data_IF_679098843610
#
_entry.id   IF_679098843610
#
_cell.length_a   1.000
_cell.length_b   1.000
_cell.length_c   1.000
_cell.angle_alpha   90.00
_cell.angle_beta   90.00
_cell.angle_gamma   90.00
#
_symmetry.space_group_name_H-M   'P 1'
#
loop_
_entity.id
_entity.type
_entity.pdbx_description
1 polymer ?
#
# COMPACT_ATOMS: atom_id res chain seq x y z
N UNK A 1 30.68 -4.70 5.17
CA UNK A 1 29.58 -4.34 5.69
C UNK A 1 28.87 -4.01 4.82
N UNK A 2 27.48 -4.35 5.13
CA UNK A 2 26.37 -3.98 4.01
C UNK A 2 26.30 -2.84 2.97
N UNK A 3 26.01 -2.40 2.22
CA UNK A 3 26.25 -1.13 1.76
C UNK A 3 24.80 -0.79 2.03
N UNK A 4 23.91 -1.26 2.68
CA UNK A 4 22.69 -0.48 3.13
C UNK A 4 22.68 -0.32 4.24
N UNK A 5 22.45 0.74 4.86
CA UNK A 5 21.94 0.93 6.49
C UNK A 5 20.61 0.80 6.87
N UNK A 6 19.88 -0.96 6.35
CA UNK A 6 18.66 -0.39 6.90
C UNK A 6 18.16 0.18 8.40
N UNK A 7 18.56 -0.21 9.48
CA UNK A 7 18.18 0.03 10.94
C UNK A 7 18.48 1.27 11.08
N UNK A 8 19.28 2.21 10.05
CA UNK A 8 19.67 3.89 10.71
C UNK A 8 18.51 3.99 9.78
N UNK A 9 18.53 4.03 7.88
CA UNK A 9 17.43 4.36 7.58
C UNK A 9 16.09 4.13 8.16
N UNK A 10 15.94 3.25 8.78
CA UNK A 10 14.27 3.14 9.48
C UNK A 10 14.16 3.48 10.33
N UNK A 11 14.97 3.73 11.18
CA UNK A 11 15.13 4.60 12.24
C UNK A 11 14.81 5.97 12.59
N UNK A 12 15.66 6.62 11.03
CA UNK A 12 15.58 8.03 10.72
C UNK A 12 13.74 7.86 10.08
N UNK A 13 13.06 6.84 9.18
CA UNK A 13 11.82 7.29 8.51
C UNK A 13 11.11 7.09 9.97
N UNK A 14 11.04 6.22 10.74
CA UNK A 14 10.07 6.34 12.03
C UNK A 14 10.69 7.71 12.90
N UNK A 15 11.17 7.95 13.04
CA UNK A 15 11.56 9.38 13.73
C UNK A 15 10.63 11.11 12.61
N UNK A 16 10.88 10.89 11.61
CA UNK A 16 9.91 11.49 11.25
C UNK A 16 8.79 11.25 10.58
N UNK A 17 8.24 10.39 10.43
CA UNK A 17 6.95 9.95 10.84
C UNK A 17 6.36 10.20 12.18
N UNK A 18 6.88 9.42 13.26
CA UNK A 18 6.49 9.64 14.68
C UNK A 18 6.40 11.25 15.01
N UNK A 19 7.31 12.23 14.47
CA UNK A 19 7.01 14.09 14.51
C UNK A 19 5.81 14.32 13.48
N UNK A 20 5.19 13.10 12.82
CA UNK A 20 4.30 13.57 12.20
C UNK A 20 4.72 14.62 10.65
N UNK A 21 5.81 14.26 10.09
CA UNK A 21 6.51 14.41 9.04
C UNK A 21 5.58 13.75 7.73
N UNK A 22 6.72 13.59 6.74
CA UNK A 22 6.24 12.88 5.44
C UNK A 22 7.72 11.89 5.42
N UNK A 23 7.30 10.85 4.87
CA UNK A 23 8.43 10.06 4.00
C UNK A 23 8.27 9.45 2.84
N UNK A 24 9.67 9.73 1.84
CA UNK A 24 9.35 8.99 1.00
C UNK A 24 10.42 7.85 1.00
N UNK A 25 9.86 6.43 0.88
CA UNK A 25 10.28 5.24 1.09
C UNK A 25 10.89 4.46 -0.23
N UNK A 26 11.51 3.65 -0.38
CA UNK A 26 11.75 2.45 -1.19
C UNK A 26 10.50 1.25 -0.90
N UNK A 27 10.29 0.37 -2.04
CA UNK A 27 9.54 -0.66 -1.50
C UNK A 27 9.64 -1.38 -2.86
N UNK A 28 9.10 -2.69 -2.60
CA UNK A 28 9.43 -3.90 -3.83
C UNK A 28 8.69 -3.35 -5.15
N UNK A 29 7.58 -2.65 -4.82
CA UNK A 29 6.65 -1.99 -6.16
C UNK A 29 6.90 -0.77 -6.44
N UNK A 30 7.84 0.19 -6.14
CA UNK A 30 8.52 1.41 -5.97
C UNK A 30 8.65 2.19 -5.47
N UNK A 31 8.33 3.61 -5.33
CA UNK A 31 8.89 4.44 -3.93
C UNK A 31 7.10 4.76 -3.22
N UNK A 32 7.11 4.58 -2.40
CA UNK A 32 5.97 5.28 -1.24
C UNK A 32 6.12 6.72 -0.37
N UNK A 33 5.27 7.48 -0.61
CA UNK A 33 5.27 8.77 0.22
C UNK A 33 3.91 8.32 1.57
N UNK A 34 4.50 8.70 2.85
CA UNK A 34 3.73 8.32 3.93
C UNK A 34 3.72 9.16 4.75
N UNK A 35 2.71 9.36 5.41
CA UNK A 35 2.32 10.18 6.71
C UNK A 35 1.80 9.25 7.91
N UNK A 36 1.34 9.61 9.00
CA UNK A 36 0.82 9.34 10.02
C UNK A 36 -0.30 10.18 10.70
N UNK A 37 0.34 11.06 10.44
CA UNK A 37 -0.79 12.65 10.75
C UNK A 37 -2.04 13.01 9.85
N UNK A 38 -2.65 14.05 10.42
CA UNK A 38 -3.92 14.20 9.49
C UNK A 38 -2.86 15.48 8.81
N UNK A 39 -2.23 16.27 9.10
CA UNK A 39 -1.49 17.32 8.60
C UNK A 39 -0.54 16.50 7.41
N UNK A 40 0.36 15.58 7.57
CA UNK A 40 1.22 14.67 6.63
C UNK A 40 0.26 14.18 5.43
N UNK A 41 -0.60 13.46 6.12
CA UNK A 41 -1.87 12.93 5.12
C UNK A 41 -2.55 14.24 4.02
N UNK A 42 -3.05 15.27 4.76
CA UNK A 42 -3.13 17.07 4.16
C UNK A 42 -2.55 17.26 3.02
N UNK A 43 -0.69 17.07 3.49
CA UNK A 43 0.22 17.52 2.49
C UNK A 43 -0.15 16.85 1.48
N UNK A 44 -0.19 15.20 1.66
CA UNK A 44 0.04 14.49 0.51
C UNK A 44 -0.79 14.55 -0.23
N UNK A 45 -2.39 14.98 0.04
CA UNK A 45 -3.28 14.55 -0.77
C UNK A 45 -3.21 16.32 -1.93
N UNK A 46 -2.97 17.31 -0.95
CA UNK A 46 -2.48 18.78 -1.71
C UNK A 46 -1.63 18.38 -2.65
N UNK A 47 -0.65 17.88 -2.39
CA UNK A 47 0.75 17.43 -3.54
C UNK A 47 0.47 16.37 -4.54
N UNK A 48 -0.47 16.11 -4.38
CA UNK A 48 -0.85 14.48 -5.12
C UNK A 48 -2.04 15.12 -5.85
N UNK A 49 -2.50 16.15 -5.94
CA UNK A 49 -4.12 16.56 -6.60
C UNK A 49 -4.82 15.45 -6.51
N UNK A 50 -4.67 14.55 -5.41
CA UNK A 50 -5.63 13.64 -5.07
C UNK A 50 -7.06 13.53 -5.49
N UNK A 51 -8.13 12.60 -6.21
CA UNK A 51 -9.78 12.77 -5.83
C UNK A 51 -10.19 12.08 -5.05
N UNK A 52 -11.16 12.54 -4.37
CA UNK A 52 -11.61 12.16 -3.00
C UNK A 52 -12.19 10.92 -2.63
N UNK A 53 -12.52 10.43 -3.84
CA UNK A 53 -12.56 8.89 -4.01
C UNK A 53 -11.20 7.65 -3.97
N UNK A 54 -9.94 8.26 -3.94
CA UNK A 54 -8.63 7.67 -3.65
C UNK A 54 -8.19 7.20 -2.25
N UNK A 55 -8.30 5.86 -1.83
CA UNK A 55 -8.03 5.41 -0.18
C UNK A 55 -6.76 5.11 -0.44
N UNK A 56 -6.11 5.33 0.73
CA UNK A 56 -4.47 5.18 1.12
C UNK A 56 -4.52 3.47 1.37
N UNK A 57 -3.39 3.21 1.59
CA UNK A 57 -3.19 1.93 2.03
C UNK A 57 -2.45 1.93 2.98
N UNK A 58 -2.91 1.59 4.27
CA UNK A 58 -1.39 1.06 5.59
C UNK A 58 -0.70 0.33 5.07
N UNK A 59 -0.06 0.61 6.00
CA UNK A 59 1.56 -0.16 5.42
C UNK A 59 2.04 -0.54 6.88
N UNK A 60 1.89 -2.06 6.77
CA UNK A 60 2.20 -2.75 7.88
C UNK A 60 3.23 -4.10 7.58
N UNK A 61 3.35 -4.83 8.74
CA UNK A 61 3.83 -6.20 8.79
C UNK A 61 2.94 -7.11 8.92
N UNK A 62 3.42 -8.12 8.56
CA UNK A 62 2.14 -9.52 8.59
C UNK A 62 1.38 -9.88 10.05
N UNK A 63 2.14 -9.51 11.17
CA UNK A 63 1.37 -9.47 12.88
C UNK A 63 0.19 -8.21 12.63
N UNK A 64 0.61 -7.02 11.85
CA UNK A 64 -0.47 -6.16 12.41
C UNK A 64 -1.57 -6.86 11.53
N UNK A 65 -1.26 -7.42 10.01
CA UNK A 65 -2.66 -7.96 9.31
C UNK A 65 -3.34 -8.67 9.82
N UNK A 66 -2.22 -9.77 10.57
CA UNK A 66 -3.43 -10.88 11.49
C UNK A 66 -3.76 -10.33 12.04
N UNK A 67 -3.45 -9.40 13.13
CA UNK A 67 -5.09 -8.38 14.12
C UNK A 67 -5.60 -7.85 13.81
N UNK A 68 -5.64 -7.17 12.65
CA UNK A 68 -6.30 -6.32 12.63
C UNK A 68 -7.40 -6.28 11.56
N UNK A 69 -7.27 -7.37 10.04
CA UNK A 69 -7.76 -7.83 9.17
C UNK A 69 -8.78 -8.86 10.04
N UNK A 70 -10.41 -8.59 9.43
CA UNK A 70 -11.72 -9.78 10.03
C UNK A 70 -11.27 -11.22 8.70
N UNK A 71 -10.61 -12.35 9.05
CA UNK A 71 -10.64 -13.03 7.90
C UNK A 71 -11.28 -14.74 8.25
N UNK A 72 -11.44 -15.60 7.63
CA UNK A 72 -11.55 -16.74 7.72
C UNK A 72 -10.34 -17.27 7.63
N UNK A 73 -10.08 -18.57 7.74
CA UNK A 73 -8.61 -19.29 7.44
C UNK A 73 -8.15 -19.40 6.39
N UNK A 74 -9.00 -19.91 5.37
CA UNK A 74 -8.87 -19.61 4.11
C UNK A 74 -8.40 -18.50 3.35
N UNK A 75 -9.20 -17.32 3.51
CA UNK A 75 -8.34 -16.26 3.25
C UNK A 75 -7.07 -16.15 3.82
N UNK A 76 -6.69 -15.98 5.54
CA UNK A 76 -5.66 -15.71 5.96
C UNK A 76 -4.34 -16.53 5.10
N UNK A 77 -4.90 -18.39 5.04
CA UNK A 77 -3.22 -18.85 4.37
C UNK A 77 -3.47 -18.11 2.97
N UNK A 78 -4.02 -17.73 2.16
CA UNK A 78 -3.82 -17.28 0.91
C UNK A 78 -2.63 -16.21 0.76
N UNK A 79 -3.31 -15.15 1.83
CA UNK A 79 -2.17 -13.53 2.11
C UNK A 79 -0.72 -14.52 2.84
N UNK A 80 -1.07 -15.32 3.49
CA UNK A 80 0.15 -15.95 4.45
C UNK A 80 1.20 -16.89 2.99
N UNK A 81 0.52 -17.61 2.19
CA UNK A 81 1.14 -18.25 1.22
C UNK A 81 1.60 -17.25 0.26
N UNK A 82 0.85 -16.30 -0.42
CA UNK A 82 2.12 -15.15 -1.33
C UNK A 82 2.94 -14.53 -0.71
N UNK A 83 2.47 -13.96 1.18
CA UNK A 83 3.57 -13.28 1.22
C UNK A 83 4.75 -13.72 2.11
N UNK A 84 4.25 -14.65 3.36
CA UNK A 84 5.54 -15.80 3.79
C UNK A 84 6.04 -16.73 2.73
N UNK A 85 5.21 -17.51 2.40
CA UNK A 85 6.08 -18.44 1.50
C UNK A 85 6.57 -18.63 0.20
N UNK A 86 5.75 -17.35 -0.60
CA UNK A 86 6.65 -17.41 -1.85
C UNK A 86 7.21 -15.66 -1.97
N UNK A 87 7.32 -15.17 -0.99
CA UNK A 87 8.02 -13.67 -1.02
C UNK A 87 7.60 -13.04 -1.90
N UNK A 88 5.75 -12.61 -2.15
CA UNK A 88 5.42 -11.65 -3.21
C UNK A 88 4.86 -10.75 -2.65
N UNK A 89 5.32 -9.25 -2.56
CA UNK A 89 4.41 -8.05 -2.48
C UNK A 89 2.64 -8.00 -2.86
N UNK A 90 1.65 -7.91 -1.79
CA UNK A 90 0.47 -8.07 -1.59
C UNK A 90 -0.05 -6.47 -1.27
N UNK A 91 -1.16 -6.11 -2.11
CA UNK A 91 -2.35 -5.42 -1.32
C UNK A 91 -3.69 -6.24 -1.24
N UNK A 92 -3.80 -6.55 0.66
CA UNK A 92 -4.55 -6.65 0.76
C UNK A 92 -5.64 -6.57 0.99
N UNK A 93 -6.96 -6.27 1.01
CA UNK A 93 -7.94 -5.15 1.33
C UNK A 93 -9.07 -6.23 2.06
N UNK A 94 -9.74 -6.08 3.27
CA UNK A 94 -10.01 -7.09 3.87
C UNK A 94 -11.12 -5.86 4.81
N UNK A 95 -12.21 -6.35 5.69
CA UNK A 95 -13.20 -6.35 6.69
C UNK A 95 -12.27 -5.97 8.12
N UNK A 96 -11.96 -4.80 8.71
CA UNK A 96 -10.76 -4.77 9.89
C UNK A 96 -11.78 -4.60 11.01
N UNK A 97 -10.94 -4.90 12.61
CA UNK A 97 -11.58 -4.69 13.66
C UNK A 97 -11.18 -2.98 14.13
N UNK A 98 -12.47 -2.35 14.26
CA UNK A 98 -12.53 -1.01 14.56
C UNK A 98 -11.99 -0.71 15.82
N UNK A 99 -11.91 -1.59 16.75
CA UNK A 99 -11.36 -1.68 18.13
C UNK A 99 -9.89 -1.32 18.10
N UNK A 100 -9.29 -1.78 16.87
CA UNK A 100 -7.54 -2.01 17.43
C UNK A 100 -6.93 -1.04 17.60
N UNK A 101 -6.00 -0.96 18.57
CA UNK A 101 -5.04 0.32 18.74
C UNK A 101 -4.94 1.63 17.50
N UNK A 102 -4.33 0.78 16.53
CA UNK A 102 -3.72 1.77 15.64
C UNK A 102 -5.49 2.47 14.64
N UNK A 103 -6.59 1.96 14.75
CA UNK A 103 -7.33 2.39 14.24
C UNK A 103 -8.19 3.59 14.99
N UNK A 104 -8.16 2.99 16.34
CA UNK A 104 -8.77 4.11 17.60
C UNK A 104 -8.02 5.48 17.30
N UNK A 105 -6.75 5.18 17.21
CA UNK A 105 -5.93 6.54 16.92
C UNK A 105 -5.69 7.51 15.68
N UNK A 106 -6.64 6.59 15.01
CA UNK A 106 -6.97 7.63 13.49
C UNK A 106 -8.07 8.55 14.42
N UNK A 107 -7.98 10.24 13.14
CA UNK A 107 -8.98 11.22 13.32
C UNK A 107 -9.93 9.99 12.18
N UNK A 108 -11.05 10.91 12.32
CA UNK A 108 -12.35 10.72 11.04
C UNK A 108 -11.89 11.00 9.77
N UNK A 109 -11.05 11.94 9.67
CA UNK A 109 -10.29 12.01 8.42
C UNK A 109 -9.90 11.25 7.50
N UNK A 110 -8.56 10.87 8.46
CA UNK A 110 -7.88 9.75 8.17
C UNK A 110 -8.30 8.80 8.07
N UNK A 111 -9.24 8.03 9.08
CA UNK A 111 -10.04 7.44 8.89
C UNK A 111 -10.84 7.41 7.31
N UNK A 112 -12.16 8.03 6.87
CA UNK A 112 -12.73 8.47 6.15
C UNK A 112 -11.74 8.11 4.96
N UNK A 113 -10.43 8.62 4.74
CA UNK A 113 -9.57 8.24 3.43
C UNK A 113 -8.58 6.93 3.45
N UNK A 114 -8.99 6.71 4.59
CA UNK A 114 -8.06 5.28 4.31
C UNK A 114 -8.89 3.47 4.69
N UNK A 115 -10.07 3.96 5.01
CA UNK A 115 -11.03 3.00 4.96
C UNK A 115 -12.44 3.21 3.77
N UNK A 116 -12.86 2.24 3.31
CA UNK A 116 -14.06 2.14 2.58
C UNK A 116 -14.79 0.69 3.17
N UNK A 117 -16.34 0.87 2.89
CA UNK A 117 -17.28 0.02 2.81
C UNK A 117 -16.59 -1.57 4.54
N UNK A 118 -16.37 -0.44 5.56
CA UNK A 118 -15.75 -1.12 6.04
C UNK A 118 -14.33 -2.20 6.56
N UNK A 119 -13.96 -1.80 5.09
CA UNK A 119 -12.40 -2.11 4.71
C UNK A 119 -11.56 -1.84 5.06
N UNK A 120 -10.22 -2.36 4.71
CA UNK A 120 -8.84 -1.55 4.82
C UNK A 120 -8.00 -1.97 3.97
N UNK A 121 -7.24 -1.38 3.37
CA UNK A 121 -6.39 -1.90 2.49
C UNK A 121 -5.03 -1.71 3.37
N UNK A 122 -4.82 -3.30 3.67
CA UNK A 122 -3.09 -3.13 3.85
C UNK A 122 -1.81 -3.56 2.61
N UNK A 123 -0.53 -2.46 2.53
CA UNK A 123 0.57 -3.39 1.63
C UNK A 123 1.14 -4.30 2.79
N UNK A 124 1.64 -5.23 2.12
CA UNK A 124 2.39 -6.74 2.94
C UNK A 124 3.62 -6.62 2.24
N UNK A 125 4.73 -7.14 2.58
CA UNK A 125 5.86 -7.78 2.10
C UNK A 125 6.30 -7.12 0.72
N UNK A 126 6.33 -6.06 1.42
CA UNK A 126 7.65 -4.57 0.07
C UNK A 126 8.44 -4.40 0.45
N UNK A 127 9.35 -5.38 1.13
CA UNK A 127 11.27 -5.74 1.29
C UNK A 127 11.66 -5.19 2.47
N UNK A 128 12.70 -5.23 3.41
CA UNK A 128 13.45 -5.86 4.30
C UNK A 128 13.30 -3.88 4.58
N UNK A 129 13.74 -2.92 4.36
CA UNK A 129 13.51 -1.58 4.95
C UNK A 129 11.88 -1.29 5.14
N UNK A 130 11.10 -1.60 4.29
CA UNK A 130 9.98 -1.92 4.63
C UNK A 130 9.16 -2.26 6.06
N UNK A 131 9.46 -3.48 6.08
CA UNK A 131 9.16 -4.03 7.06
C UNK A 131 10.01 -3.85 8.35
N UNK A 132 11.43 -3.28 8.66
CA UNK A 132 11.61 -2.73 9.64
C UNK A 132 10.86 -1.40 9.66
N UNK A 133 10.50 -0.80 9.06
CA UNK A 133 9.68 0.40 9.63
C UNK A 133 8.54 0.59 10.34
N UNK A 134 8.12 -0.72 9.52
CA UNK A 134 6.44 -1.13 9.47
C UNK A 134 6.63 -1.81 11.37
N UNK A 135 7.73 -2.61 11.72
CA UNK A 135 7.84 -2.94 12.71
C UNK A 135 8.32 -1.84 13.78
N UNK A 136 9.09 -0.87 13.75
CA UNK A 136 8.73 0.01 14.30
C UNK A 136 7.31 1.14 14.65
N UNK A 137 6.73 1.18 13.53
CA UNK A 137 5.78 1.70 13.86
C UNK A 137 4.83 1.11 14.41
N UNK A 138 4.64 -0.29 14.33
CA UNK A 138 3.83 -1.43 15.23
C UNK A 138 3.87 -1.08 16.48
N UNK A 139 5.20 -1.06 17.07
CA UNK A 139 6.11 -0.57 18.30
C UNK A 139 5.37 0.43 19.29
N UNK A 140 5.50 1.77 18.09
CA UNK A 140 4.56 2.54 18.91
C UNK A 140 3.32 3.07 18.53
N UNK A 141 2.51 2.00 17.97
CA UNK A 141 1.19 1.78 18.01
C UNK A 141 1.02 3.00 17.21
N UNK A 142 1.74 3.45 16.26
CA UNK A 142 1.60 4.63 15.02
C UNK A 142 1.36 4.45 13.92
N UNK A 143 -0.16 4.96 13.15
CA UNK A 143 -0.39 4.16 12.10
C UNK A 143 0.23 5.18 10.98
N UNK A 144 0.49 4.49 10.02
CA UNK A 144 1.02 5.07 8.64
C UNK A 144 0.50 4.38 7.43
N UNK A 145 -0.26 5.52 7.22
CA UNK A 145 -0.84 5.56 5.18
C UNK A 145 0.27 5.69 4.39
N UNK A 146 -0.03 5.62 3.19
CA UNK A 146 0.70 5.84 2.34
C UNK A 146 0.02 5.61 0.56
N UNK A 147 1.03 6.11 -0.15
CA UNK A 147 0.56 5.70 -1.59
C UNK A 147 1.63 5.76 -2.51
N UNK A 148 1.75 5.39 -3.71
CA UNK A 148 3.08 5.88 -4.62
C UNK A 148 3.51 7.15 -4.88
N UNK A 149 5.26 7.37 -4.68
CA UNK A 149 5.68 8.34 -4.41
C UNK A 149 5.42 9.33 -5.90
N UNK A 150 3.82 9.72 -6.89
CA UNK A 150 3.50 10.21 -7.68
C UNK A 150 2.60 11.60 -7.82
N UNK A 151 2.39 11.75 -8.99
CA UNK A 151 1.23 12.69 -9.33
C UNK A 151 0.05 11.61 -9.68
N UNK A 152 -1.04 11.83 -8.87
CA UNK A 152 -2.13 11.28 -9.21
C UNK A 152 -2.52 10.68 -11.25
N UNK A 153 -2.69 9.26 -11.24
CA UNK A 153 -2.75 8.91 -12.62
C UNK A 153 -1.63 9.38 -13.66
N UNK A 154 -0.34 9.39 -13.02
CA UNK A 154 1.07 9.08 -14.00
C UNK A 154 1.75 8.19 -14.13
N UNK A 155 1.02 6.82 -13.26
CA UNK A 155 1.76 5.82 -12.54
C UNK A 155 2.87 6.00 -11.29
N UNK A 156 3.30 4.60 -11.01
CA UNK A 156 4.12 4.80 -9.84
C UNK A 156 6.01 5.48 -10.18
N UNK A 157 6.89 5.30 -9.90
CA UNK A 157 8.11 5.80 -9.77
C UNK A 157 8.88 4.20 -8.79
N UNK A 158 9.79 4.19 -9.60
CA UNK A 158 10.85 3.06 -9.46
C UNK A 158 12.57 3.95 -9.17
N UNK A 159 12.48 5.05 -9.41
CA UNK A 159 13.57 5.53 -8.62
C UNK A 159 13.51 7.29 -8.46
N UNK A 160 14.05 7.17 -7.08
CA UNK A 160 13.84 8.88 -6.79
C UNK A 160 14.07 9.94 -7.69
N UNK A 161 15.21 9.86 -8.78
CA UNK A 161 15.08 10.80 -10.02
C UNK A 161 13.72 10.85 -10.69
N UNK A 162 12.96 9.86 -10.73
CA UNK A 162 11.70 10.06 -11.35
C UNK A 162 10.73 10.58 -11.02
N UNK A 163 10.92 10.74 -9.90
CA UNK A 163 9.55 11.39 -8.75
C UNK A 163 9.43 12.86 -8.91
N UNK A 164 8.68 13.47 -9.42
CA UNK A 164 8.13 15.15 -9.93
C UNK A 164 8.49 15.47 -8.68
N UNK A 165 9.26 16.72 -8.82
CA UNK A 165 9.53 17.88 -7.92
C UNK A 165 9.14 18.51 -6.40
N UNK A 166 7.96 18.42 -6.86
CA UNK A 166 6.56 18.93 -5.84
C UNK A 166 5.99 17.59 -5.20
N UNK A 167 6.71 16.25 -5.41
CA UNK A 167 6.03 15.31 -4.52
C UNK A 167 7.52 15.33 -3.53
N UNK A 168 8.58 15.28 -4.04
CA UNK A 168 9.86 15.29 -3.32
C UNK A 168 9.57 16.32 -2.30
N UNK A 169 9.47 17.79 -2.92
CA UNK A 169 9.13 18.64 -2.04
C UNK A 169 8.15 18.72 -0.76
N UNK A 170 7.93 18.09 -0.45
CA UNK A 170 7.09 17.73 0.67
C UNK A 170 7.38 16.74 1.68
N UNK A 171 8.23 15.57 1.01
CA UNK A 171 9.30 14.84 2.41
C UNK A 171 9.74 15.66 3.08
N UNK A 172 9.92 15.26 4.17
CA UNK A 172 10.62 15.71 5.03
C UNK A 172 11.96 14.52 5.25
N UNK A 173 11.76 13.32 5.11
CA UNK A 173 13.06 12.80 4.50
C UNK A 173 12.87 11.63 3.18
N UNK A 174 14.13 11.53 2.63
CA UNK A 174 13.66 10.85 1.40
C UNK A 174 15.09 9.60 1.64
N UNK A 175 14.56 8.67 1.39
CA UNK A 175 15.47 6.91 1.53
C UNK A 175 15.59 6.54 0.17
N UNK A 176 16.54 6.75 -0.43
CA UNK A 176 17.30 6.40 -2.01
C UNK A 176 17.82 4.97 -2.39
N UNK A 177 17.39 4.53 -2.60
CA UNK A 177 17.69 2.63 -2.59
C UNK A 177 17.65 2.42 -4.60
N UNK A 178 17.70 3.42 -5.05
CA UNK A 178 17.46 3.36 -6.49
C UNK A 178 16.38 2.54 -7.21
N UNK A 179 17.07 2.05 -8.16
CA UNK A 179 15.95 1.07 -8.87
C UNK A 179 15.24 -0.19 -8.48
N UNK A 180 13.60 0.43 -8.18
CA UNK A 180 13.29 -0.92 -7.58
C UNK A 180 12.61 -2.13 -8.16
N UNK A 181 12.97 -3.43 -7.11
CA UNK A 181 12.98 -4.70 -7.88
C UNK A 181 11.91 -4.86 -8.89
N UNK A 182 10.47 -4.82 -8.66
CA UNK A 182 9.44 -4.67 -9.77
C UNK A 182 9.31 -3.63 -10.87
N UNK A 183 10.38 -2.89 -11.41
CA UNK A 183 10.04 -1.78 -12.29
C UNK A 183 9.13 -2.53 -13.61
N UNK A 184 9.95 -3.69 -13.75
CA UNK A 184 9.54 -4.09 -15.10
C UNK A 184 8.27 -4.40 -15.42
N UNK A 185 7.11 -4.83 -14.43
CA UNK A 185 5.62 -4.31 -14.88
C UNK A 185 5.21 -2.90 -14.68
N UNK A 186 5.68 -1.91 -14.91
CA UNK A 186 5.23 -0.65 -14.40
C UNK A 186 3.83 0.05 -14.13
N UNK A 187 3.37 -0.97 -13.02
CA UNK A 187 2.43 -1.28 -12.09
C UNK A 187 3.35 -0.83 -10.63
N UNK A 188 2.31 0.04 -10.23
CA UNK A 188 2.24 -0.71 -8.37
C UNK A 188 1.68 -2.11 -7.62
N UNK A 189 1.89 -2.63 -6.66
CA UNK A 189 1.83 -4.07 -6.39
C UNK A 189 0.16 -4.41 -6.61
N UNK A 190 -0.08 -5.50 -6.86
CA UNK A 190 -1.36 -6.60 -7.36
C UNK A 190 -2.41 -5.88 -5.58
N UNK A 191 -3.42 -6.06 -6.11
CA UNK A 191 -4.10 -5.67 -4.57
C UNK A 191 -5.18 -6.39 -5.34
N UNK A 192 -5.83 -7.47 -3.84
CA UNK A 192 -6.95 -8.38 -3.65
C UNK A 192 -7.54 -8.11 -2.58
N UNK A 193 -8.76 -8.37 -2.70
CA UNK A 193 -9.83 -8.27 -1.92
C UNK A 193 -10.26 -9.46 -1.46
N UNK A 194 -10.29 -10.03 -0.17
CA UNK A 194 -10.50 -10.98 0.63
C UNK A 194 -11.60 -11.03 1.24
N UNK A 195 -12.38 -11.36 1.63
CA UNK A 195 -13.54 -12.47 2.63
C UNK A 195 -14.21 -13.71 1.97
N UNK A 196 -15.09 -14.21 3.31
CA UNK A 196 -16.12 -15.39 3.10
C UNK A 196 -15.30 -16.66 2.06
N UNK A 197 -13.83 -16.93 2.52
CA UNK A 197 -13.12 -17.54 1.54
C UNK A 197 -13.35 -17.36 -0.13
N UNK A 198 -13.61 -15.98 -0.14
CA UNK A 198 -13.29 -15.65 -1.91
C UNK A 198 -12.54 -14.87 -1.61
N UNK A 199 -11.73 -14.39 -3.37
CA UNK A 199 -10.98 -13.61 -3.16
C UNK A 199 -10.78 -12.60 -4.96
N UNK A 200 -11.37 -11.20 -4.46
CA UNK A 200 -11.35 -10.91 -6.04
C UNK A 200 -10.22 -9.43 -6.16
N UNK A 201 -9.96 -9.61 -7.59
CA UNK A 201 -9.16 -8.87 -7.91
C UNK A 201 -9.10 -7.21 -8.35
N UNK A 202 -8.71 -6.66 -7.59
CA UNK A 202 -8.91 -5.01 -7.51
C UNK A 202 -7.82 -4.41 -8.22
N UNK A 203 -6.75 -4.55 -8.33
CA UNK A 203 -6.09 -4.00 -9.60
C UNK A 203 -5.00 -5.46 -9.89
N UNK A 204 -4.38 -5.75 -11.06
CA UNK A 204 -3.60 -6.54 -11.72
C UNK A 204 -2.35 -5.40 -11.61
N UNK A 205 -1.12 -5.86 -10.74
CA UNK A 205 0.00 -5.13 -10.80
C UNK A 205 1.19 -5.86 -10.77
N UNK A 206 2.13 -5.13 -9.51
CA UNK A 206 3.99 -6.17 -9.74
C UNK A 206 3.33 -7.65 -9.18
N UNK A 207 3.88 -8.65 -9.85
CA UNK A 207 3.88 -9.97 -9.62
C UNK A 207 2.72 -10.91 -9.64
N UNK A 208 1.52 -9.96 -10.51
CA UNK A 208 0.57 -10.66 -10.75
C UNK A 208 -0.01 -12.07 -10.77
N UNK A 209 1.26 -12.81 -12.09
CA UNK A 209 0.99 -13.96 -12.76
C UNK A 209 1.76 -15.16 -11.53
N UNK A 210 2.66 -14.72 -10.81
CA UNK A 210 2.89 -15.19 -10.30
C UNK A 210 2.09 -15.47 -8.96
N UNK A 211 1.44 -14.21 -8.42
CA UNK A 211 0.23 -14.62 -7.74
C UNK A 211 -1.03 -15.58 -7.82
N UNK A 212 -1.17 -15.23 -9.18
CA UNK A 212 -2.35 -16.09 -9.87
C UNK A 212 -1.91 -17.52 -10.05
N UNK A 213 -0.59 -17.85 -10.14
CA UNK A 213 -0.24 -19.09 -10.27
C UNK A 213 -0.29 -19.98 -9.04
N UNK A 214 0.05 -19.36 -8.06
CA UNK A 214 -0.15 -19.47 -6.68
C UNK A 214 -1.36 -19.81 -5.91
N UNK A 215 -2.50 -18.71 -6.56
CA UNK A 215 -3.85 -18.97 -5.55
C UNK A 215 -4.37 -20.31 -6.59
N UNK A 216 -4.55 -20.33 -8.28
CA UNK A 216 -4.47 -21.35 -8.86
C UNK A 216 -4.16 -22.86 -8.39
N UNK A 217 -2.65 -22.76 -7.51
CA UNK A 217 -2.47 -24.36 -7.75
C UNK A 217 -2.66 -25.11 -6.17
N UNK A 218 -2.71 -24.00 -5.29
CA UNK A 218 -2.69 -24.47 -3.85
C UNK A 218 -4.11 -23.67 -3.42
N UNK A 219 -4.77 -23.33 -4.21
CA UNK A 219 -6.15 -22.68 -3.64
C UNK A 219 -7.35 -22.85 -4.68
N UNK A 220 -7.03 -22.99 -5.97
CA UNK A 220 -8.13 -23.91 -6.62
C UNK A 220 -9.29 -22.17 -6.94
N UNK A 221 -8.33 -21.25 -7.29
CA UNK A 221 -8.55 -19.78 -7.05
C UNK A 221 -8.18 -19.09 -8.66
N UNK A 222 -9.20 -19.21 -9.31
CA UNK A 222 -8.43 -18.61 -11.12
C UNK A 222 -9.11 -16.80 -10.77
N UNK A 223 -7.63 -15.98 -10.92
CA UNK A 223 -7.65 -14.52 -10.90
C UNK A 223 -7.83 -13.99 -12.78
N UNK A 224 -8.56 -12.58 -12.83
CA UNK A 224 -9.05 -12.58 -14.33
C UNK A 224 -7.54 -12.43 -15.13
N UNK A 225 -7.76 -12.60 -16.33
CA UNK A 225 -6.90 -12.41 -17.23
C UNK A 225 -6.46 -11.29 -17.34
N UNK A 226 -5.03 -10.62 -17.16
CA UNK A 226 -4.79 -9.57 -17.47
C UNK A 226 -4.78 -8.93 -19.34
N UNK A 227 -5.18 -7.71 -18.90
CA UNK A 227 -5.47 -7.10 -20.59
C UNK A 227 -4.41 -6.49 -21.30
N UNK A 228 -3.40 -6.02 -20.50
CA UNK A 228 -2.06 -5.69 -20.75
C UNK A 228 -2.12 -4.18 -20.55
N UNK A 229 -1.18 -3.34 -20.88
CA UNK A 229 -0.59 -2.45 -20.55
C UNK A 229 -1.23 -1.32 -21.31
N UNK A 230 -1.50 -1.57 -22.41
CA UNK A 230 -2.14 -0.71 -23.33
C UNK A 230 -3.56 -0.45 -23.66
N UNK A 231 -4.49 -1.42 -22.69
CA UNK A 231 -5.98 -1.45 -22.17
C UNK A 231 -5.99 -1.00 -20.96
N UNK A 232 -5.32 -1.55 -19.65
CA UNK A 232 -5.24 -1.20 -18.62
C UNK A 232 -4.33 -0.39 -18.02
N UNK A 233 -3.38 0.71 -18.10
CA UNK A 233 -1.91 1.11 -18.11
C UNK A 233 -2.31 1.02 -16.32
N UNK A 234 -2.93 1.22 -15.58
CA UNK A 234 -3.47 1.75 -14.12
C UNK A 234 -3.66 0.03 -13.33
N UNK A 235 -3.88 -1.11 -14.27
CA UNK A 235 -4.49 -2.35 -13.61
C UNK A 235 -5.88 -2.25 -13.32
N UNK A 236 -6.52 -1.40 -12.73
CA UNK A 236 -7.53 -1.08 -11.73
C UNK A 236 -8.38 -1.76 -12.75
N UNK A 237 -9.38 -2.83 -11.94
CA UNK A 237 -10.56 -3.08 -12.61
C UNK A 237 -11.70 -2.86 -11.78
N UNK A 238 -11.99 -2.00 -10.88
CA UNK A 238 -13.25 -1.43 -10.30
C UNK A 238 -12.61 0.09 -9.67
N UNK A 239 -12.10 0.91 -10.65
CA UNK A 239 -11.35 2.43 -10.25
C UNK A 239 -12.70 3.38 -9.52
N UNK A 240 -13.67 3.27 -9.83
CA UNK A 240 -14.49 4.23 -9.50
C UNK A 240 -15.72 3.27 -8.49
N UNK A 241 -15.44 2.11 -8.24
CA UNK A 241 -16.40 1.75 -6.96
C UNK A 241 -17.10 2.38 -5.90
N UNK A 242 -15.52 3.04 -5.24
CA UNK A 242 -16.46 4.00 -4.43
C UNK A 242 -16.27 5.60 -4.70
N UNK A 243 -17.14 5.60 -5.87
CA UNK A 243 -17.39 7.42 -5.92
C UNK A 243 -18.68 7.56 -5.33
N UNK A 244 -18.40 8.15 -4.37
CA UNK A 244 -19.71 9.15 -3.71
C UNK A 244 -20.60 9.96 -4.99
N UNK A 245 -21.67 9.44 -5.18
CA UNK A 245 -22.81 10.28 -6.33
C UNK A 245 -22.67 11.55 -6.09
N UNK A 246 -22.18 12.67 -6.85
CA UNK A 246 -22.61 13.82 -7.13
C UNK A 246 -21.53 14.70 -7.81
N UNK A 247 -20.93 14.57 -9.15
CA UNK A 247 -20.55 15.19 -10.06
C UNK A 247 -21.59 15.06 -11.06
N UNK A 248 -22.80 15.05 -10.88
CA UNK A 248 -23.30 15.07 -12.46
C UNK A 248 -24.38 16.68 -12.03
N UNK A 249 -24.13 17.51 -13.35
CA UNK A 249 -24.52 19.00 -13.51
C UNK A 249 -23.43 19.78 -12.51
N UNK A 250 -22.10 20.68 -13.45
CA UNK A 250 -22.06 21.57 -13.85
C UNK A 250 -21.31 21.67 -14.84
#
# INVERSE_FOLDING_TARGET
MSILDIPGDARRIFDVLAAGGVAIIPNDAGYALMGGSADAVRRIFVAKRRGSHKRNAMLCAIETQRELHVLDRRSQSMIEAITQDYDLTLGAVAPYRAEHPLMTRLDGDLLEGSTANGTVAMLLNAGTLFDEVCRLCREAVLPVFGSSANLSGTGPRFRVEDIQPEIRAVADVIVDYGLRKHHVYRRSATILRFGNGEVDCVRIGSCYELIADVLRRHFDVELPRDPGLDVNPSGHLQEFAFRKGTDAAS
#
